data_IF_482800697103
#
_entry.id   IF_482800697103
#
_cell.length_a   1.000
_cell.length_b   1.000
_cell.length_c   1.000
_cell.angle_alpha   90.00
_cell.angle_beta   90.00
_cell.angle_gamma   90.00
#
_symmetry.space_group_name_H-M   'P 1'
#
loop_
_entity.id
_entity.type
_entity.pdbx_description
1 polymer ?
#
# COMPACT_ATOMS: atom_id res chain seq x y z
N UNK A 1 -8.64 8.01 12.83
CA UNK A 1 -7.70 7.08 11.81
C UNK A 1 -6.93 6.17 12.30
N UNK A 2 -7.10 5.31 12.77
CA UNK A 2 -5.77 4.70 13.08
C UNK A 2 -4.68 4.12 12.38
N UNK A 3 -3.36 4.59 12.29
CA UNK A 3 -2.56 4.26 11.69
C UNK A 3 -1.18 3.64 12.36
N UNK A 4 0.02 2.88 11.99
CA UNK A 4 1.02 2.36 12.09
C UNK A 4 1.96 2.48 10.94
N UNK A 5 3.39 2.49 11.80
CA UNK A 5 4.59 3.05 11.12
C UNK A 5 5.47 2.41 11.65
N UNK A 6 6.29 1.75 10.98
CA UNK A 6 7.75 0.94 11.35
C UNK A 6 8.53 0.99 10.25
N UNK A 7 9.61 0.33 10.83
CA UNK A 7 10.57 -0.40 9.40
C UNK A 7 10.69 -2.14 9.90
N UNK A 8 10.93 -2.85 8.49
CA UNK A 8 11.18 -3.92 8.52
C UNK A 8 12.54 -4.30 7.43
N UNK A 9 13.53 -5.24 8.04
CA UNK A 9 14.16 -5.95 7.14
C UNK A 9 13.44 -6.84 5.94
N UNK A 10 13.13 -6.57 4.70
CA UNK A 10 12.82 -7.19 3.86
C UNK A 10 13.69 -8.18 3.34
N UNK A 11 13.64 -9.33 4.52
CA UNK A 11 14.80 -10.30 4.28
C UNK A 11 14.32 -11.75 4.81
N UNK A 12 14.02 -13.00 4.39
CA UNK A 12 13.73 -14.09 5.04
C UNK A 12 14.58 -15.03 4.90
N UNK A 13 15.88 -14.70 5.07
CA UNK A 13 16.81 -15.47 4.97
C UNK A 13 17.15 -16.65 6.29
N UNK A 14 16.55 -16.44 7.12
CA UNK A 14 16.62 -16.92 8.82
C UNK A 14 15.27 -17.00 9.15
N UNK A 15 14.92 -17.90 10.18
CA UNK A 15 13.71 -18.23 10.97
C UNK A 15 13.69 -16.76 11.84
N UNK A 16 14.57 -16.32 12.37
CA UNK A 16 14.50 -14.58 12.65
C UNK A 16 13.78 -13.93 11.86
N UNK A 17 14.46 -13.87 10.51
CA UNK A 17 14.13 -12.85 9.77
C UNK A 17 12.70 -12.85 9.07
N UNK A 18 12.31 -14.32 9.10
CA UNK A 18 10.53 -14.64 8.65
C UNK A 18 9.71 -13.93 10.00
N UNK A 19 10.27 -14.20 11.58
CA UNK A 19 9.54 -14.38 12.82
C UNK A 19 9.26 -12.70 12.77
N UNK A 20 10.58 -12.12 12.19
CA UNK A 20 9.99 -10.44 12.29
C UNK A 20 9.06 -9.75 10.91
N UNK A 21 9.46 -10.28 9.63
CA UNK A 21 8.46 -10.14 8.93
C UNK A 21 6.87 -10.47 9.18
N UNK A 22 6.41 -11.69 9.41
CA UNK A 22 5.29 -12.34 9.72
C UNK A 22 4.55 -11.21 11.21
N UNK A 23 5.66 -11.30 12.52
CA UNK A 23 5.27 -10.52 13.57
C UNK A 23 4.97 -8.71 13.03
N UNK A 24 5.87 -8.29 12.60
CA UNK A 24 5.76 -6.70 11.87
C UNK A 24 4.31 -7.22 10.90
N UNK A 25 3.58 -7.99 9.99
CA UNK A 25 2.58 -7.79 9.14
C UNK A 25 1.80 -7.88 10.25
N UNK A 26 1.51 -8.93 11.11
CA UNK A 26 0.49 -8.93 11.86
C UNK A 26 0.39 -7.75 13.26
N UNK A 27 1.37 -7.51 13.72
CA UNK A 27 1.29 -6.17 14.26
C UNK A 27 1.42 -4.68 14.05
N UNK A 28 1.13 -4.87 12.44
CA UNK A 28 0.55 -3.68 11.97
C UNK A 28 -1.33 -3.57 11.94
N UNK A 29 -1.92 -5.10 11.37
CA UNK A 29 -2.95 -5.02 11.48
C UNK A 29 -3.95 -5.19 12.47
N UNK A 30 -3.52 -5.59 13.44
CA UNK A 30 -3.79 -5.57 15.08
C UNK A 30 -3.62 -3.98 15.65
N UNK A 31 -2.76 -3.27 15.07
CA UNK A 31 -2.49 -1.83 15.54
C UNK A 31 -3.43 -0.86 14.93
N UNK A 32 -3.72 -1.36 13.40
CA UNK A 32 -4.81 -0.57 12.57
C UNK A 32 -6.36 -0.79 13.25
N UNK A 33 -6.18 -1.58 14.22
CA UNK A 33 -7.61 -2.21 14.71
C UNK A 33 -8.34 -3.36 14.02
N UNK A 34 -7.95 -4.12 13.02
CA UNK A 34 -8.24 -5.41 12.33
C UNK A 34 -8.38 -6.40 13.96
N UNK A 35 -9.07 -7.31 13.80
CA UNK A 35 -9.09 -8.49 15.16
C UNK A 35 -8.50 -9.52 14.39
N UNK A 36 -7.54 -10.35 14.68
CA UNK A 36 -7.11 -11.54 14.21
C UNK A 36 -8.64 -12.67 14.79
N UNK A 37 -8.92 -13.81 13.49
CA UNK A 37 -10.17 -14.37 13.90
C UNK A 37 -9.92 -15.35 14.73
N UNK A 38 -10.66 -16.45 15.33
CA UNK A 38 -10.42 -17.47 16.34
C UNK A 38 -10.51 -19.10 15.80
N UNK A 39 -10.41 -18.55 14.04
CA UNK A 39 -10.19 -20.01 13.20
C UNK A 39 -9.34 -20.64 13.87
N UNK A 40 -8.80 -22.11 13.46
CA UNK A 40 -8.47 -23.16 14.03
C UNK A 40 -7.25 -23.36 12.47
N UNK A 41 -6.30 -23.44 13.21
CA UNK A 41 -5.12 -23.96 12.27
C UNK A 41 -4.20 -22.29 12.00
N UNK A 42 -4.15 -21.53 12.16
CA UNK A 42 -3.68 -19.78 12.33
C UNK A 42 -2.49 -20.28 12.43
N UNK A 43 -1.16 -19.79 11.94
CA UNK A 43 -0.06 -19.81 11.88
C UNK A 43 0.32 -18.93 13.74
N UNK A 44 1.34 -20.02 14.52
CA UNK A 44 1.87 -19.17 15.58
C UNK A 44 3.33 -18.89 15.18
N UNK A 45 3.21 -17.73 15.47
CA UNK A 45 4.77 -16.91 14.73
C UNK A 45 6.01 -17.28 15.57
N UNK A 46 5.55 -17.87 16.44
CA UNK A 46 6.76 -18.32 17.68
C UNK A 46 7.54 -19.47 17.15
N UNK A 47 6.27 -20.70 16.68
CA UNK A 47 7.07 -21.71 16.08
C UNK A 47 7.60 -21.70 14.55
N UNK A 48 7.82 -20.61 13.94
CA UNK A 48 8.27 -20.63 12.77
C UNK A 48 10.06 -21.00 13.12
N UNK A 49 10.03 -22.03 12.27
CA UNK A 49 11.42 -22.86 12.06
C UNK A 49 12.16 -22.64 10.90
N UNK A 50 13.44 -22.58 11.08
CA UNK A 50 14.42 -22.30 9.91
C UNK A 50 13.75 -23.09 8.73
N UNK A 51 14.13 -22.24 7.58
CA UNK A 51 13.32 -22.96 6.69
C UNK A 51 14.96 -24.28 5.60
N UNK A 52 14.33 -24.99 5.22
CA UNK A 52 15.11 -26.00 4.66
C UNK A 52 15.12 -25.56 3.19
N UNK A 53 16.34 -25.53 2.32
CA UNK A 53 16.64 -25.22 1.26
C UNK A 53 15.72 -25.81 0.41
N UNK A 54 15.83 -25.29 -1.39
CA UNK A 54 14.94 -25.64 -2.10
C UNK A 54 13.69 -26.18 -2.35
N UNK A 55 13.01 -25.41 -1.15
CA UNK A 55 11.31 -25.64 -1.33
C UNK A 55 10.46 -24.03 -1.28
N UNK A 56 9.50 -24.05 -2.16
CA UNK A 56 8.80 -22.98 -1.73
C UNK A 56 7.53 -23.72 -1.03
N UNK A 57 7.59 -23.45 0.34
CA UNK A 57 7.04 -23.73 1.37
C UNK A 57 6.31 -22.73 2.17
N UNK A 58 4.61 -22.68 2.03
CA UNK A 58 3.86 -22.62 2.67
C UNK A 58 4.00 -22.66 4.62
N UNK A 59 4.18 -21.68 5.33
CA UNK A 59 4.20 -21.55 6.58
C UNK A 59 3.01 -22.15 7.54
N UNK A 60 2.12 -20.98 6.75
CA UNK A 60 0.69 -20.72 7.36
C UNK A 60 -0.07 -20.28 7.34
N UNK A 61 -1.20 -19.49 7.32
CA UNK A 61 -2.29 -18.54 7.15
C UNK A 61 -2.33 -17.74 8.50
N UNK A 62 -2.71 -16.41 8.19
CA UNK A 62 -3.44 -16.14 9.25
C UNK A 62 -4.79 -15.25 8.78
N UNK A 63 -5.90 -14.76 9.86
CA UNK A 63 -7.48 -14.20 9.18
C UNK A 63 -7.75 -13.24 9.89
N UNK A 64 -8.21 -12.20 9.56
CA UNK A 64 -7.98 -10.72 9.94
C UNK A 64 -9.64 -10.28 9.51
N UNK A 65 -10.49 -9.76 10.43
CA UNK A 65 -11.34 -9.09 10.08
C UNK A 65 -11.27 -7.45 10.09
N UNK A 66 -11.87 -6.76 9.35
CA UNK A 66 -12.07 -5.45 9.30
C UNK A 66 -12.90 -5.04 10.25
N UNK A 67 -12.63 -4.68 11.68
CA UNK A 67 -13.16 -4.86 12.37
C UNK A 67 -13.62 -2.83 12.73
N UNK A 68 -14.57 -2.25 11.61
CA UNK A 68 -15.31 -1.92 11.46
C UNK A 68 -16.62 -1.02 11.98
N UNK A 69 -17.21 -0.16 11.69
CA UNK A 69 -18.58 -0.15 12.59
C UNK A 69 -19.94 -0.58 11.14
N UNK A 70 -19.63 -1.49 10.40
CA UNK A 70 -20.11 -2.59 10.17
C UNK A 70 -19.85 -3.70 9.92
N UNK A 71 -18.92 -4.01 10.83
CA UNK A 71 -18.66 -5.45 10.83
C UNK A 71 -19.16 -6.75 11.56
N UNK A 72 -20.16 -5.84 12.66
CA UNK A 72 -20.93 -6.79 13.29
C UNK A 72 -22.23 -7.76 12.03
N UNK A 73 -22.86 -6.62 10.99
CA UNK A 73 -23.69 -6.96 10.24
C UNK A 73 -22.85 -7.59 8.89
N UNK A 74 -22.09 -6.91 8.23
CA UNK A 74 -21.61 -7.23 6.96
C UNK A 74 -20.19 -7.17 7.20
N UNK A 75 -19.01 -8.69 7.54
CA UNK A 75 -17.87 -8.68 7.86
C UNK A 75 -17.10 -8.72 7.05
N UNK A 76 -16.12 -8.36 6.56
CA UNK A 76 -14.81 -8.53 5.73
C UNK A 76 -13.81 -9.11 6.65
N UNK A 77 -13.16 -10.40 5.65
CA UNK A 77 -12.07 -11.06 6.39
C UNK A 77 -11.30 -11.20 4.98
N UNK A 78 -10.09 -11.10 5.71
CA UNK A 78 -8.83 -10.79 5.11
C UNK A 78 -7.67 -12.48 5.30
N UNK A 79 -7.64 -13.39 4.54
CA UNK A 79 -6.51 -14.39 4.89
C UNK A 79 -5.05 -13.99 4.05
N UNK A 80 -4.19 -13.80 5.10
CA UNK A 80 -2.83 -13.39 4.45
C UNK A 80 -1.96 -15.05 4.88
N UNK A 81 -1.89 -15.71 3.81
CA UNK A 81 -0.93 -16.80 3.92
C UNK A 81 0.38 -16.50 3.62
N UNK A 82 1.32 -16.90 4.06
CA UNK A 82 2.92 -16.78 4.41
C UNK A 82 3.26 -17.69 4.09
N UNK A 83 3.95 -17.38 2.93
CA UNK A 83 4.83 -18.01 1.85
C UNK A 83 5.80 -17.54 1.62
N UNK A 84 7.15 -17.13 2.65
CA UNK A 84 8.48 -17.13 1.56
C UNK A 84 9.12 -17.92 0.77
N UNK A 85 9.93 -17.25 -0.17
CA UNK A 85 10.79 -17.86 -1.22
C UNK A 85 12.23 -17.81 -0.72
N UNK A 86 12.83 -19.26 -1.28
CA UNK A 86 14.22 -19.39 -0.85
C UNK A 86 14.16 -19.62 -2.62
N UNK A 87 15.21 -19.05 -3.03
CA UNK A 87 15.55 -19.04 -4.79
C UNK A 87 17.61 -19.38 -4.27
N UNK A 88 17.93 -20.50 -4.85
CA UNK A 88 19.49 -20.65 -5.02
C UNK A 88 19.91 -19.88 -6.06
N UNK A 89 20.69 -19.21 -6.58
CA UNK A 89 21.63 -18.48 -7.79
C UNK A 89 23.05 -19.22 -7.42
N UNK A 90 23.76 -18.89 -8.65
CA UNK A 90 25.04 -18.36 -8.63
C UNK A 90 25.99 -17.99 -7.84
N UNK A 91 25.25 -16.79 -7.11
CA UNK A 91 26.02 -16.40 -6.04
C UNK A 91 25.08 -16.37 -4.01
N UNK A 92 24.94 -17.49 -4.07
CA UNK A 92 24.11 -17.80 -2.96
C UNK A 92 22.59 -17.99 -2.90
N UNK A 93 22.09 -18.66 -1.56
CA UNK A 93 20.60 -18.49 -1.05
C UNK A 93 20.33 -16.99 -1.19
N UNK A 94 19.08 -16.67 -1.60
CA UNK A 94 18.33 -15.79 -1.40
C UNK A 94 16.84 -15.97 -0.93
N UNK A 95 16.23 -15.21 -0.48
CA UNK A 95 15.38 -15.48 0.48
C UNK A 95 13.83 -14.28 0.70
N UNK A 96 12.86 -14.27 -0.08
CA UNK A 96 12.47 -12.65 0.04
C UNK A 96 10.91 -13.13 0.51
N UNK A 97 10.28 -11.83 1.07
CA UNK A 97 8.98 -12.08 1.70
C UNK A 97 7.84 -12.32 0.10
N UNK A 98 6.79 -13.71 0.59
CA UNK A 98 5.86 -13.77 -0.56
C UNK A 98 5.04 -14.52 0.12
N UNK A 99 4.04 -14.65 -0.21
CA UNK A 99 2.65 -15.32 0.09
C UNK A 99 1.33 -14.96 -0.72
N UNK A 100 0.09 -15.53 0.02
CA UNK A 100 -1.28 -15.57 -0.51
C UNK A 100 -2.05 -14.52 0.18
N UNK A 101 -3.08 -13.07 -0.82
CA UNK A 101 -3.85 -12.75 0.04
C UNK A 101 -5.03 -13.06 -0.44
N UNK A 102 -6.28 -13.71 0.64
CA UNK A 102 -7.42 -13.98 -0.03
C UNK A 102 -8.49 -12.88 0.94
N UNK A 103 -9.61 -12.44 0.20
CA UNK A 103 -10.68 -11.79 0.92
C UNK A 103 -11.79 -12.01 0.32
N UNK A 104 -12.70 -12.16 1.46
CA UNK A 104 -14.24 -12.52 1.09
C UNK A 104 -15.15 -11.59 2.66
N UNK A 105 -16.21 -12.28 2.77
CA UNK A 105 -17.20 -11.92 3.36
C UNK A 105 -17.61 -12.52 4.46
N UNK A 106 -17.24 -13.94 4.64
CA UNK A 106 -17.49 -14.58 6.19
C UNK A 106 -15.77 -15.90 5.84
N UNK A 107 -15.70 -16.08 7.08
CA UNK A 107 -15.08 -17.65 7.21
C UNK A 107 -15.92 -19.14 7.55
N UNK A 108 -14.79 -19.84 7.48
CA UNK A 108 -15.13 -21.65 8.03
C UNK A 108 -15.26 -21.86 9.51
N UNK A 109 -14.37 -21.09 10.28
CA UNK A 109 -13.61 -21.36 11.26
C UNK A 109 -12.73 -22.40 11.75
N UNK A 110 -12.35 -22.74 10.20
CA UNK A 110 -11.28 -23.48 9.85
C UNK A 110 -10.36 -22.85 8.93
N UNK A 111 -10.51 -21.54 8.52
CA UNK A 111 -9.23 -20.48 8.20
C UNK A 111 -9.34 -20.69 6.57
N UNK A 112 -10.59 -21.39 6.26
CA UNK A 112 -11.37 -20.69 4.52
C UNK A 112 -11.96 -19.85 4.61
N UNK A 113 -11.79 -19.06 3.70
CA UNK A 113 -12.73 -17.78 3.19
C UNK A 113 -13.67 -18.63 2.40
N UNK A 114 -15.13 -18.41 2.88
CA UNK A 114 -16.72 -19.15 2.22
C UNK A 114 -17.03 -18.07 1.25
N UNK A 115 -18.06 -18.40 0.43
CA UNK A 115 -18.96 -17.96 -0.33
C UNK A 115 -17.76 -16.89 -1.51
N UNK A 116 -18.35 -15.54 -2.02
CA UNK A 116 -17.90 -14.68 -3.02
C UNK A 116 -16.65 -14.42 -2.46
N UNK A 117 -15.01 -15.05 -2.89
CA UNK A 117 -14.02 -14.67 -3.09
C UNK A 117 -13.80 -13.45 -4.06
N UNK A 118 -13.04 -12.42 -3.32
CA UNK A 118 -12.57 -10.98 -4.12
C UNK A 118 -11.33 -11.15 -4.91
N UNK A 119 -10.63 -11.75 -4.03
CA UNK A 119 -9.30 -12.18 -4.59
C UNK A 119 -8.64 -13.57 -4.22
N UNK A 120 -8.26 -14.26 -4.71
CA UNK A 120 -8.22 -15.96 -4.52
C UNK A 120 -6.58 -15.53 -4.76
N UNK A 121 -6.21 -16.55 -4.11
CA UNK A 121 -4.43 -16.48 -3.80
C UNK A 121 -3.38 -15.99 -4.98
N UNK A 122 -3.70 -14.92 -4.77
CA UNK A 122 -2.94 -13.85 -5.66
C UNK A 122 -1.17 -13.96 -4.74
N UNK A 123 -0.43 -14.10 -5.09
CA UNK A 123 1.07 -13.93 -5.10
C UNK A 123 1.57 -12.46 -4.71
N UNK A 124 1.70 -12.56 -3.80
CA UNK A 124 2.86 -11.06 -3.68
C UNK A 124 4.38 -11.45 -3.63
N UNK A 125 4.76 -10.31 -4.35
CA UNK A 125 6.74 -10.80 -4.53
C UNK A 125 7.05 -12.16 -5.18
N UNK A 126 6.62 -12.53 -6.31
CA UNK A 126 7.28 -13.84 -7.23
C UNK A 126 8.35 -13.44 -8.40
N UNK A 127 9.61 -13.68 -7.35
CA UNK A 127 10.72 -13.71 -8.43
C UNK A 127 10.53 -14.89 -8.78
N UNK A 128 10.93 -15.24 -10.04
CA UNK A 128 11.17 -16.59 -10.82
C UNK A 128 12.31 -16.72 -11.60
N UNK A 129 13.21 -15.59 -11.55
CA UNK A 129 14.62 -16.09 -11.99
C UNK A 129 15.51 -15.95 -10.94
N UNK A 130 16.79 -16.84 -11.50
CA UNK A 130 17.89 -17.21 -10.63
C UNK A 130 18.76 -16.99 -11.09
N UNK A 131 18.85 -15.59 -11.82
CA UNK A 131 19.85 -14.50 -12.37
C UNK A 131 20.70 -13.80 -12.15
N UNK A 132 19.95 -13.12 -10.89
CA UNK A 132 19.83 -11.53 -10.46
C UNK A 132 20.09 -11.71 -8.77
N UNK A 133 21.16 -10.75 -9.03
CA UNK A 133 20.95 -10.25 -7.65
C UNK A 133 20.39 -9.25 -6.72
N UNK A 134 19.32 -9.87 -6.08
CA UNK A 134 18.43 -9.01 -5.10
C UNK A 134 19.43 -8.44 -3.89
N UNK A 135 19.28 -6.72 -4.02
CA UNK A 135 19.38 -6.74 -2.35
C UNK A 135 18.59 -6.03 -1.39
N UNK A 136 18.75 -7.03 -0.46
CA UNK A 136 17.55 -6.73 0.83
C UNK A 136 18.02 -5.44 1.51
N UNK A 137 17.02 -4.74 1.71
CA UNK A 137 17.32 -3.40 2.67
C UNK A 137 17.05 -3.81 4.34
N UNK A 138 17.58 -3.44 5.37
CA UNK A 138 17.66 -3.66 6.50
C UNK A 138 16.91 -2.58 7.31
N UNK A 139 16.16 -2.03 6.66
CA UNK A 139 15.62 -0.73 7.34
C UNK A 139 14.05 0.28 6.19
N UNK A 140 12.80 -1.01 5.99
CA UNK A 140 12.29 -0.56 4.89
C UNK A 140 11.01 -0.05 5.65
N UNK A 141 10.75 0.84 5.04
CA UNK A 141 8.91 1.44 5.48
C UNK A 141 8.22 1.03 5.45
N UNK A 142 7.47 0.61 6.34
CA UNK A 142 5.88 -0.17 7.01
C UNK A 142 4.98 0.37 7.23
N UNK A 143 3.77 0.73 6.33
CA UNK A 143 2.59 1.40 6.85
C UNK A 143 1.62 0.62 6.49
N UNK A 144 0.64 1.36 7.93
CA UNK A 144 -0.96 0.74 8.13
C UNK A 144 -1.98 1.51 8.22
N UNK A 145 -2.68 2.04 7.57
CA UNK A 145 -4.45 2.63 8.50
C UNK A 145 -5.10 2.31 8.07
N UNK A 146 -6.29 2.61 8.98
CA UNK A 146 -7.66 2.07 9.23
C UNK A 146 -8.87 3.17 9.15
N UNK A 147 -9.94 2.98 8.40
CA UNK A 147 -10.98 3.99 8.64
C UNK A 147 -12.20 3.38 8.70
N UNK A 148 -13.32 3.75 8.76
CA UNK A 148 -14.43 2.94 8.29
C UNK A 148 -14.64 2.86 7.14
N UNK A 149 -15.14 1.56 6.89
CA UNK A 149 -15.18 1.18 5.65
C UNK A 149 -13.72 0.68 4.49
N UNK A 150 -12.78 1.30 5.12
CA UNK A 150 -11.42 1.18 4.36
C UNK A 150 -10.06 0.92 5.34
N UNK A 151 -8.96 0.15 4.29
CA UNK A 151 -7.72 -0.50 4.82
C UNK A 151 -6.97 0.00 4.00
N UNK A 152 -5.65 0.12 4.82
CA UNK A 152 -4.38 0.22 3.83
C UNK A 152 -3.09 -0.43 4.67
N UNK A 153 -2.70 -1.34 3.47
CA UNK A 153 -1.53 -2.22 4.42
C UNK A 153 -0.14 -2.02 3.15
N UNK A 154 1.01 -1.36 3.74
CA UNK A 154 2.13 -1.48 3.06
C UNK A 154 3.38 -1.77 3.74
N UNK A 155 3.95 -3.77 3.50
CA UNK A 155 4.80 -3.33 4.71
C UNK A 155 6.38 -4.13 3.78
N UNK A 156 7.49 -2.75 3.89
CA UNK A 156 8.70 -2.75 3.28
C UNK A 156 8.64 -2.06 2.12
N UNK A 157 8.45 -0.67 1.94
CA UNK A 157 8.40 -0.20 0.98
C UNK A 157 9.64 0.37 0.54
N UNK A 158 10.07 -0.14 -0.65
CA UNK A 158 11.53 0.34 -1.07
C UNK A 158 12.82 -0.55 -0.18
N UNK A 159 12.12 -1.73 -0.40
CA UNK A 159 12.93 -2.51 0.61
C UNK A 159 13.60 -3.57 -0.55
N UNK A 160 13.33 -4.07 -1.94
CA UNK A 160 13.88 -4.80 -3.03
C UNK A 160 14.39 -4.04 -3.71
N UNK A 161 15.42 -4.24 -4.23
CA UNK A 161 15.89 -3.49 -5.22
C UNK A 161 16.40 -5.06 -6.39
N UNK A 162 16.04 -5.07 -7.30
CA UNK A 162 16.77 -5.94 -8.80
C UNK A 162 17.90 -5.18 -9.09
N UNK A 163 18.91 -5.13 -9.56
CA UNK A 163 20.05 -4.75 -9.97
C UNK A 163 20.17 -5.48 -11.48
N UNK A 164 19.36 -5.30 -12.41
CA UNK A 164 19.40 -5.62 -13.79
C UNK A 164 19.92 -5.21 -14.32
N UNK A 165 21.37 -4.21 -14.02
CA UNK A 165 22.13 -3.37 -15.05
C UNK A 165 21.59 -2.28 -16.13
N UNK A 166 20.08 -1.87 -15.87
CA UNK A 166 19.23 -1.60 -16.59
C UNK A 166 18.25 -0.37 -16.36
N UNK A 167 18.44 -0.51 -14.51
CA UNK A 167 17.56 -0.13 -13.78
C UNK A 167 17.48 -0.38 -12.67
N UNK A 168 17.36 0.57 -11.65
CA UNK A 168 16.48 -0.17 -9.83
C UNK A 168 15.47 0.23 -10.00
N UNK A 169 14.56 -1.13 -9.50
CA UNK A 169 13.19 -0.86 -9.47
C UNK A 169 13.22 -0.90 -7.71
N UNK A 170 12.45 0.13 -6.86
CA UNK A 170 12.17 -0.37 -5.59
C UNK A 170 10.70 -0.86 -5.84
N UNK A 171 10.77 -2.04 -4.90
CA UNK A 171 9.37 -2.59 -4.98
C UNK A 171 9.11 -2.43 -3.14
N UNK A 172 8.17 -3.00 -3.15
CA UNK A 172 7.07 -3.32 -1.69
C UNK A 172 7.40 -4.80 -1.47
N UNK A 173 7.31 -5.23 0.05
CA UNK A 173 7.24 -6.79 0.28
C UNK A 173 5.87 -6.95 0.28
N UNK A 174 4.96 -6.11 0.52
CA UNK A 174 3.61 -6.46 0.79
C UNK A 174 2.66 -5.20 0.22
N UNK A 175 1.43 -5.09 -0.11
CA UNK A 175 0.61 -4.01 -0.54
C UNK A 175 -1.00 -4.37 -0.55
N UNK A 176 -1.60 -4.10 0.38
CA UNK A 176 -2.98 -4.10 0.15
C UNK A 176 -4.14 -2.93 0.63
N UNK A 177 -5.12 -2.36 -0.36
CA UNK A 177 -5.84 -1.74 -0.02
C UNK A 177 -7.43 -2.33 -0.57
N UNK A 178 -7.91 -1.48 0.54
CA UNK A 178 -9.25 -2.47 0.30
C UNK A 178 -10.42 -1.14 1.08
N UNK A 179 -11.47 -1.15 0.41
CA UNK A 179 -12.09 0.16 0.32
C UNK A 179 -13.49 -0.70 0.42
N UNK A 180 -14.71 -0.13 1.00
CA UNK A 180 -15.87 -1.04 1.11
C UNK A 180 -16.75 0.14 -0.02
N UNK A 181 -17.54 -0.96 -0.65
CA UNK A 181 -18.65 0.12 -1.57
C UNK A 181 -19.16 1.32 -0.17
N UNK A 182 -20.16 2.54 -1.49
CA UNK A 182 -20.75 3.24 -0.58
C UNK A 182 -22.06 3.17 -1.40
N UNK A 183 -22.63 3.96 -0.43
CA UNK A 183 -24.36 4.16 -0.79
C UNK A 183 -24.04 5.43 -1.75
N UNK A 184 -25.30 6.18 -2.07
CA UNK A 184 -25.91 7.67 -2.62
C UNK A 184 -25.44 8.55 -1.60
N UNK A 185 -25.33 8.46 -0.69
CA UNK A 185 -24.24 9.53 0.08
C UNK A 185 -22.66 10.02 0.60
N UNK A 186 -21.82 8.51 0.19
CA UNK A 186 -20.94 8.12 0.22
C UNK A 186 -20.42 7.55 1.81
N UNK A 187 -21.33 7.11 2.11
CA UNK A 187 -20.93 6.38 3.49
C UNK A 187 -20.72 4.64 2.95
N UNK A 188 -20.14 3.99 3.73
CA UNK A 188 -19.43 2.71 3.49
C UNK A 188 -20.91 2.02 3.45
N UNK A 189 -20.93 0.88 2.60
CA UNK A 189 -22.13 0.15 2.80
C UNK A 189 -21.87 -1.57 3.04
N UNK A 190 -22.63 -2.25 3.48
CA UNK A 190 -22.36 -3.64 3.30
C UNK A 190 -22.49 -4.35 1.99
N UNK A 191 -22.77 -3.98 0.59
CA UNK A 191 -22.87 -4.25 -0.40
C UNK A 191 -21.52 -5.47 -1.04
N UNK A 192 -20.82 -4.72 -0.88
CA UNK A 192 -19.30 -5.35 -0.75
C UNK A 192 -18.23 -4.48 -1.28
N UNK A 193 -17.10 -4.82 -1.42
CA UNK A 193 -15.65 -4.10 -1.58
C UNK A 193 -14.86 -4.10 -2.68
N UNK A 194 -13.69 -3.49 -2.67
CA UNK A 194 -12.79 -2.74 -4.07
C UNK A 194 -11.87 -3.28 -3.10
N UNK A 195 -10.58 -4.46 -3.81
CA UNK A 195 -9.23 -4.37 -3.16
C UNK A 195 -8.41 -4.37 -4.04
N UNK A 196 -7.66 -3.71 -3.58
CA UNK A 196 -6.45 -3.38 -4.57
C UNK A 196 -5.43 -3.96 -4.29
N UNK A 197 -4.05 -4.87 -4.97
CA UNK A 197 -3.17 -5.34 -4.13
C UNK A 197 -1.89 -5.38 -5.56
N UNK A 198 -0.45 -5.43 -5.20
CA UNK A 198 0.65 -5.55 -5.61
C UNK A 198 0.48 -6.64 -6.79
N UNK A 199 0.37 -6.32 -7.80
CA UNK A 199 0.20 -7.15 -9.50
C UNK A 199 2.32 -7.65 -9.67
N UNK A 200 2.24 -8.96 -9.76
CA UNK A 200 3.46 -9.71 -11.12
C UNK A 200 4.45 -9.81 -10.40
N UNK A 201 5.68 -10.56 -10.89
CA UNK A 201 6.86 -10.81 -11.24
C UNK A 201 7.66 -9.46 -11.67
N UNK A 202 8.07 -8.48 -10.72
CA UNK A 202 8.97 -7.23 -11.71
C UNK A 202 10.27 -7.96 -12.42
N UNK A 203 10.41 -8.98 -12.38
CA UNK A 203 11.39 -9.20 -13.22
C UNK A 203 11.68 -8.81 -14.78
N UNK A 204 11.05 -8.46 -15.61
CA UNK A 204 11.07 -7.64 -16.65
C UNK A 204 10.15 -5.96 -17.08
N UNK A 205 9.38 -5.65 -15.41
CA UNK A 205 8.93 -4.36 -15.93
C UNK A 205 9.62 -3.47 -14.36
N UNK A 206 9.66 -2.15 -15.00
CA UNK A 206 10.60 -1.20 -13.85
C UNK A 206 9.31 -0.83 -13.21
N UNK A 207 7.87 -2.00 -13.18
CA UNK A 207 6.43 -0.82 -12.57
C UNK A 207 6.39 -2.22 -12.13
N UNK A 208 5.85 -1.93 -10.68
CA UNK A 208 4.50 -3.11 -9.72
C UNK A 208 3.47 -2.55 -9.81
N UNK A 209 2.68 -3.85 -11.20
CA UNK A 209 1.37 -3.99 -11.48
C UNK A 209 0.28 -3.54 -10.06
N UNK A 210 -0.46 -2.66 -10.26
CA UNK A 210 -1.64 -2.92 -9.14
C UNK A 210 -2.70 -3.44 -9.88
N UNK A 211 -3.56 -4.74 -9.16
CA UNK A 211 -4.72 -5.40 -9.60
C UNK A 211 -5.84 -4.24 -9.39
N UNK A 212 -6.82 -4.66 -9.23
CA UNK A 212 -8.26 -4.21 -8.62
C UNK A 212 -8.97 -4.93 -8.86
N UNK A 213 -10.10 -5.59 -7.83
CA UNK A 213 -11.14 -6.83 -7.87
C UNK A 213 -12.20 -6.04 -7.23
N UNK A 214 -13.19 -5.86 -7.96
CA UNK A 214 -14.17 -5.60 -7.04
C UNK A 214 -15.86 -6.46 -6.57
N UNK A 215 -16.11 -6.56 -5.97
CA UNK A 215 -17.58 -7.73 -5.86
C UNK A 215 -18.29 -6.78 -4.91
N UNK A 216 -19.85 -8.34 -4.85
CA UNK A 216 -20.64 -8.15 -3.53
C UNK A 216 -20.53 -9.55 -3.10
N UNK A 217 -21.45 -9.36 -1.63
CA UNK A 217 -21.89 -10.51 -1.21
C UNK A 217 -22.45 -11.75 -1.98
N UNK A 218 -23.16 -11.02 -3.12
CA UNK A 218 -23.77 -11.98 -3.60
C UNK A 218 -23.00 -13.23 -5.54
N UNK A 219 -22.38 -11.78 -5.78
CA UNK A 219 -21.30 -12.49 -6.70
C UNK A 219 -20.16 -11.77 -6.68
N UNK A 220 -19.08 -12.45 -7.01
CA UNK A 220 -17.79 -11.53 -6.96
C UNK A 220 -17.29 -11.65 -8.80
N UNK A 221 -16.81 -10.57 -8.70
CA UNK A 221 -16.94 -9.90 -10.47
C UNK A 221 -15.20 -9.82 -10.87
N UNK A 222 -14.47 -10.72 -11.22
CA UNK A 222 -13.26 -10.46 -11.64
C UNK A 222 -12.96 -9.84 -13.17
N UNK A 223 -13.67 -8.40 -13.02
CA UNK A 223 -13.10 -7.66 -14.24
C UNK A 223 -11.53 -8.18 -14.46
N UNK A 224 -11.42 -8.37 -16.47
CA UNK A 224 -10.07 -8.62 -16.44
C UNK A 224 -9.46 -7.07 -16.95
N UNK A 225 -9.91 -5.98 -16.63
CA UNK A 225 -9.23 -4.70 -17.07
C UNK A 225 -8.28 -4.79 -16.15
N UNK A 226 -7.57 -5.12 -17.25
CA UNK A 226 -5.39 -4.16 -16.70
C UNK A 226 -5.72 -2.68 -17.10
N UNK A 227 -6.58 -1.90 -16.08
CA UNK A 227 -6.04 -1.11 -16.21
C UNK A 227 -4.26 -1.37 -15.46
N UNK A 228 -3.68 -1.27 -16.71
CA UNK A 228 -2.12 -0.23 -16.52
C UNK A 228 -2.30 0.75 -15.81
N UNK A 229 -2.48 1.48 -15.07
CA UNK A 229 -2.35 2.99 -14.74
C UNK A 229 -0.90 3.06 -15.14
N UNK A 230 -0.74 3.50 -16.58
CA UNK A 230 0.20 3.11 -17.70
C UNK A 230 1.54 3.75 -16.83
N UNK A 231 1.55 4.55 -15.60
CA UNK A 231 2.80 5.07 -14.83
C UNK A 231 2.26 5.08 -13.77
N UNK A 232 2.94 4.07 -12.78
CA UNK A 232 3.37 3.78 -11.36
C UNK A 232 3.56 5.70 -10.92
N UNK A 233 3.31 6.13 -9.41
CA UNK A 233 4.34 6.63 -8.86
C UNK A 233 5.25 5.76 -8.59
N UNK A 234 6.49 6.87 -9.36
CA UNK A 234 7.88 6.24 -8.81
C UNK A 234 7.78 6.69 -7.12
N UNK A 235 7.41 5.72 -6.22
CA UNK A 235 7.56 5.79 -4.91
C UNK A 235 8.80 5.76 -4.72
N UNK A 236 9.89 7.02 -4.60
CA UNK A 236 11.05 6.61 -4.21
C UNK A 236 10.99 7.35 -3.04
N UNK A 237 11.68 6.79 -1.55
CA UNK A 237 11.97 7.32 -0.48
C UNK A 237 13.08 7.66 -0.69
N UNK A 238 12.94 8.91 -0.87
CA UNK A 238 14.59 9.87 -0.12
C UNK A 238 14.26 10.22 1.24
N UNK A 239 14.72 9.99 2.01
CA UNK A 239 14.72 10.33 3.38
C UNK A 239 13.21 10.12 4.15
N UNK A 240 12.39 8.59 3.86
CA UNK A 240 11.43 8.43 4.35
C UNK A 240 10.66 9.13 3.71
N UNK A 241 10.23 10.14 2.59
CA UNK A 241 8.99 11.15 2.49
C UNK A 241 8.72 10.26 1.23
N UNK A 242 7.23 9.86 0.82
CA UNK A 242 6.85 9.49 -0.18
C UNK A 242 6.78 10.24 -0.97
N UNK A 243 7.52 10.44 -2.02
CA UNK A 243 7.72 11.34 -3.19
C UNK A 243 6.93 10.56 -4.43
N UNK A 244 5.98 11.17 -5.12
CA UNK A 244 5.99 11.12 -6.79
C UNK A 244 6.28 12.46 -7.28
N UNK A 245 6.69 11.97 -8.79
CA UNK A 245 7.17 12.98 -9.62
C UNK A 245 5.84 13.67 -10.41
N UNK A 246 6.16 14.57 -10.13
CA UNK A 246 4.60 15.55 -11.02
C UNK A 246 4.35 14.70 -12.52
N UNK A 247 5.66 14.56 -13.16
CA UNK A 247 5.12 14.08 -14.55
C UNK A 247 4.86 12.46 -14.60
N UNK A 248 4.31 11.83 -13.37
CA UNK A 248 3.99 10.60 -13.00
C UNK A 248 2.42 10.91 -12.40
N UNK A 249 1.70 12.61 -12.02
CA UNK A 249 0.70 12.34 -11.87
C UNK A 249 -0.15 13.15 -13.16
N UNK A 250 0.61 14.15 -13.93
CA UNK A 250 -0.01 14.77 -14.46
C UNK A 250 -0.73 13.76 -16.16
N UNK A 251 -0.31 12.41 -15.72
CA UNK A 251 -1.25 11.51 -16.80
C UNK A 251 -2.22 11.29 -16.09
N UNK A 252 -2.78 11.19 -14.88
CA UNK A 252 -4.05 10.87 -14.08
C UNK A 252 -5.31 12.01 -14.56
N UNK A 253 -5.98 11.37 -15.07
CA UNK A 253 -7.44 12.13 -15.24
C UNK A 253 -8.40 10.85 -14.39
N UNK A 254 -8.10 10.81 -13.57
CA UNK A 254 -9.63 10.22 -12.54
C UNK A 254 -9.30 10.96 -11.04
N UNK A 255 -10.81 11.41 -11.04
CA UNK A 255 -11.61 12.00 -9.09
C UNK A 255 -11.33 10.67 -8.42
N UNK A 256 -10.23 9.75 -8.02
CA UNK A 256 -11.03 8.99 -6.92
C UNK A 256 -9.58 9.29 -5.95
N UNK A 257 -9.75 10.92 -5.53
CA UNK A 257 -8.94 11.47 -4.87
C UNK A 257 -10.25 11.64 -3.49
N UNK A 258 -9.85 10.86 -2.98
CA UNK A 258 -10.90 10.88 -1.49
C UNK A 258 -10.37 12.29 -0.48
N UNK A 259 -10.76 13.19 0.14
CA UNK A 259 -10.20 14.30 0.50
C UNK A 259 -9.29 14.16 1.53
N UNK A 260 -9.40 12.85 1.92
CA UNK A 260 -8.70 12.12 3.42
C UNK A 260 -7.53 12.27 3.36
N UNK A 261 -6.73 12.20 1.66
CA UNK A 261 -5.75 11.53 1.68
C UNK A 261 -5.22 12.80 0.90
N UNK A 262 -4.38 13.97 1.17
CA UNK A 262 -3.39 14.94 0.39
C UNK A 262 -2.90 15.60 2.02
N UNK A 263 -1.25 15.14 2.39
CA UNK A 263 -0.53 15.98 2.39
C UNK A 263 0.60 15.23 1.06
N UNK A 264 0.72 16.68 0.39
CA UNK A 264 1.41 16.63 -1.06
C UNK A 264 2.75 16.89 -0.55
N UNK A 265 4.18 16.99 -0.66
CA UNK A 265 4.98 16.87 -0.01
C UNK A 265 6.00 17.21 -1.02
N UNK A 266 5.74 18.83 -2.28
CA UNK A 266 6.38 18.95 -2.75
C UNK A 266 8.14 19.31 -2.65
N UNK A 267 9.04 18.54 -3.19
CA UNK A 267 10.44 19.13 -3.19
C UNK A 267 11.25 19.03 -4.48
N UNK A 268 11.74 20.53 -4.91
CA UNK A 268 12.53 20.07 -6.45
C UNK A 268 11.69 21.25 -7.30
N UNK A 269 10.55 21.87 -6.50
CA UNK A 269 9.69 22.82 -7.51
C UNK A 269 10.65 24.19 -8.24
N UNK A 270 10.87 23.75 -9.65
CA UNK A 270 11.67 25.45 -10.02
C UNK A 270 11.05 26.54 -10.33
N UNK A 271 11.63 27.34 -10.05
CA UNK A 271 10.90 28.78 -10.64
C UNK A 271 10.57 28.62 -11.63
N UNK A 272 9.11 28.94 -11.35
CA UNK A 272 8.32 29.40 -12.89
C UNK A 272 7.19 28.14 -12.88
N UNK A 273 7.47 27.25 -11.90
CA UNK A 273 6.16 26.15 -11.87
C UNK A 273 5.20 26.88 -11.59
N UNK A 274 3.58 26.66 -12.97
CA UNK A 274 2.18 27.30 -12.52
C UNK A 274 1.76 25.54 -11.93
N UNK A 275 1.25 25.90 -10.25
CA UNK A 275 0.62 24.53 -9.58
C UNK A 275 -0.94 24.93 -9.87
N UNK A 276 -2.05 24.16 -10.86
CA UNK A 276 -3.25 24.32 -10.89
C UNK A 276 -3.26 23.43 -9.84
N UNK A 277 -4.04 23.81 -8.57
CA UNK A 277 -4.74 22.86 -7.62
C UNK A 277 -6.13 23.55 -8.52
N UNK A 278 -7.22 22.57 -8.71
CA UNK A 278 -8.37 22.79 -9.33
C UNK A 278 -9.48 22.10 -8.17
N UNK A 279 -10.07 23.40 -7.77
CA UNK A 279 -11.07 23.09 -6.61
C UNK A 279 -12.31 22.69 -6.92
N UNK A 280 -12.78 22.20 -7.95
CA UNK A 280 -14.00 21.48 -8.33
C UNK A 280 -14.40 20.79 -7.33
N UNK A 281 -15.69 20.99 -6.57
CA UNK A 281 -16.12 20.40 -5.48
C UNK A 281 -15.66 20.80 -3.89
N UNK A 282 -14.85 22.22 -3.75
CA UNK A 282 -14.77 22.35 -2.19
C UNK A 282 -15.90 23.09 -1.93
N UNK A 283 -16.82 23.18 -0.91
CA UNK A 283 -18.28 24.04 -0.30
C UNK A 283 -17.36 24.82 0.65
N UNK A 284 -18.12 25.60 1.21
CA UNK A 284 -17.68 27.13 1.71
C UNK A 284 -17.34 27.00 2.97
N UNK A 285 -16.85 25.84 3.27
CA UNK A 285 -15.88 25.92 5.00
C UNK A 285 -14.69 25.04 4.82
N UNK A 286 -13.99 24.86 3.76
CA UNK A 286 -13.05 23.90 4.27
C UNK A 286 -11.75 24.68 3.91
N UNK A 287 -10.78 25.06 4.93
CA UNK A 287 -9.31 25.79 4.49
C UNK A 287 -8.69 25.07 4.18
N UNK A 288 -8.02 25.58 3.30
CA UNK A 288 -6.96 24.55 2.63
C UNK A 288 -5.62 25.10 2.97
N UNK A 289 -5.25 24.10 4.34
CA UNK A 289 -3.59 24.14 4.38
C UNK A 289 -2.76 23.49 3.51
N UNK A 290 -2.22 24.51 3.10
CA UNK A 290 -0.85 24.34 1.86
C UNK A 290 0.73 24.22 3.33
N UNK A 291 0.75 23.75 3.82
CA UNK A 291 2.42 23.40 4.38
C UNK A 291 3.37 22.90 3.79
N UNK A 292 3.97 24.44 3.08
CA UNK A 292 5.33 24.55 2.62
C UNK A 292 6.62 24.42 3.10
N UNK A 293 7.27 23.43 3.28
CA UNK A 293 8.44 23.42 3.45
C UNK A 293 10.26 23.59 2.79
N UNK A 294 10.80 24.95 3.14
CA UNK A 294 11.65 24.67 2.41
C UNK A 294 12.76 23.61 2.99
N UNK A 295 13.77 22.77 2.18
CA UNK A 295 14.61 22.04 2.55
C UNK A 295 15.80 22.55 2.05
N UNK A 296 17.03 23.00 2.52
CA UNK A 296 18.21 23.85 2.20
C UNK A 296 18.04 25.46 1.81
N UNK A 297 19.17 25.92 2.67
CA UNK A 297 19.55 26.57 2.80
C UNK A 297 20.81 27.79 2.61
N UNK A 298 21.53 27.32 1.63
CA UNK A 298 22.58 27.80 0.79
C UNK A 298 22.36 28.46 -0.19
N UNK A 299 21.13 28.90 -0.52
CA UNK A 299 21.28 29.63 -1.77
C UNK A 299 19.75 30.90 -1.87
N UNK A 300 20.03 31.16 -0.65
CA UNK A 300 19.31 32.41 -0.03
C UNK A 300 19.31 33.49 -0.85
N UNK A 301 19.59 33.70 -2.17
CA UNK A 301 19.44 35.03 -2.96
C UNK A 301 18.63 35.18 -3.93
N UNK A 302 17.19 35.40 -3.43
CA UNK A 302 16.44 36.24 -4.21
C UNK A 302 15.31 35.49 -5.06
N UNK A 303 14.84 34.80 -4.05
CA UNK A 303 13.08 33.85 -4.39
C UNK A 303 11.92 33.86 -3.80
N UNK A 304 11.27 34.64 -4.62
CA UNK A 304 10.32 35.09 -4.22
C UNK A 304 9.59 34.40 -4.70
N UNK A 305 8.17 33.98 -3.60
CA UNK A 305 6.97 32.88 -4.00
C UNK A 305 5.85 33.44 -4.56
N UNK A 306 5.88 33.41 -5.72
CA UNK A 306 4.18 33.94 -5.99
C UNK A 306 3.21 33.45 -6.18
N UNK A 307 2.00 33.21 -5.09
CA UNK A 307 0.88 33.12 -4.54
C UNK A 307 -0.28 33.49 -6.15
N UNK A 308 -0.36 33.22 -6.91
CA UNK A 308 -1.66 33.94 -7.79
C UNK A 308 -3.11 33.13 -7.14
N UNK A 309 -4.10 33.78 -6.76
CA UNK A 309 -5.36 33.09 -6.67
C UNK A 309 -6.41 33.30 -7.20
N UNK A 310 -7.13 32.68 -7.91
CA UNK A 310 -8.39 32.96 -9.06
C UNK A 310 -8.96 34.38 -8.28
N UNK A 311 -9.70 35.10 -8.92
CA UNK A 311 -10.36 36.52 -8.62
C UNK A 311 -11.70 36.30 -8.16
N UNK A 312 -12.46 34.74 -8.47
CA UNK A 312 -13.67 34.35 -8.20
C UNK A 312 -13.62 34.05 -6.22
N UNK A 313 -12.41 33.50 -5.62
CA UNK A 313 -12.26 33.57 -4.49
C UNK A 313 -11.80 34.71 -3.38
N UNK A 314 -12.10 35.94 -3.99
CA UNK A 314 -11.18 37.02 -3.24
C UNK A 314 -12.38 37.44 -2.27
N UNK A 315 -13.50 37.50 -2.49
CA UNK A 315 -14.87 37.37 -1.17
C UNK A 315 -15.01 36.77 -0.27
N UNK A 316 -14.54 35.26 0.06
CA UNK A 316 -14.97 34.55 0.68
C UNK A 316 -14.75 34.60 2.21
N UNK A 317 -13.95 35.68 2.34
CA UNK A 317 -13.70 36.03 3.83
C UNK A 317 -12.49 35.30 4.73
N UNK A 318 -11.56 36.13 4.84
CA UNK A 318 -10.42 35.85 5.85
C UNK A 318 -9.41 34.32 4.81
N UNK A 319 -8.98 34.54 4.35
CA UNK A 319 -7.89 33.41 3.97
C UNK A 319 -6.45 34.32 5.06
N UNK A 320 -5.93 33.46 5.83
CA UNK A 320 -4.98 32.93 6.42
C UNK A 320 -3.75 32.56 5.81
N UNK A 321 -2.73 32.87 5.62
CA UNK A 321 -1.24 32.87 5.26
C UNK A 321 -0.90 32.62 6.40
N UNK A 322 -0.47 31.66 7.35
CA UNK A 322 0.20 31.89 8.48
C UNK A 322 1.85 31.14 8.06
N UNK A 323 3.11 31.88 7.93
CA UNK A 323 4.51 31.37 7.76
C UNK A 323 4.80 30.83 8.89
N UNK A 324 5.37 29.71 9.08
CA UNK A 324 6.04 29.05 10.18
C UNK A 324 7.36 28.86 9.85
#
# INVERSE_FOLDING_TARGET
MAKFTSNVRVRTSSAQDIKDWVKLTHDAMIAVGCIQTSDTGQLDISSIAEPTAGTNYVLGYRVYEINDSLSSTYPIYIKIVFAPRRMSNSSGEQASPGGYIQVGFSTDGAGNIVGPILCDNYTFNSYTSASLTVAYFSNCLSAACKSNGYLFLAIGLGGTFLNNGSGSANSTSFFLYLKRTVDSNGAPDGNGCVVVYASGSPLYSSKTELKYQWGGRSTAYTGPEQYSPTVQPRMSSINGLIQANAADLSGWNYSFIDSDLVSLVLSGVTTGTNLKLSTDGITEKNYLVIPIFYSNSNDANNKGLHIEIDNRYKNLGALAVRFE
#
